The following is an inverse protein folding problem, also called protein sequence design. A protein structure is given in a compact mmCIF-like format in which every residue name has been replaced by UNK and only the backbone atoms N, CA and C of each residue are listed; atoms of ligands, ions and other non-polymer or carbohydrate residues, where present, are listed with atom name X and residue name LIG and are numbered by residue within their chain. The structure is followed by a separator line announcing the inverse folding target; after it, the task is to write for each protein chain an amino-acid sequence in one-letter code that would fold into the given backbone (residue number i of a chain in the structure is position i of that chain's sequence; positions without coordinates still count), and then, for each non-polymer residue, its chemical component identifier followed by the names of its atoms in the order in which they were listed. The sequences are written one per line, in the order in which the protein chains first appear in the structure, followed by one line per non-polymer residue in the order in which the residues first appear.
data_IF_580779172355
#
_entry.id   IF_580779172355
#
_cell.length_a   1.000
_cell.length_b   1.000
_cell.length_c   1.000
_cell.angle_alpha   90.00
_cell.angle_beta   90.00
_cell.angle_gamma   90.00
#
_symmetry.space_group_name_H-M   'P 1'
#
loop_
_entity.id
_entity.type
_entity.pdbx_description
1 polymer ?
#
# COMPACT_ATOMS: atom_id res chain seq x y z
N UNK A 1 -22.24 -24.81 -3.94
CA UNK A 1 -21.58 -24.45 -3.74
C UNK A 1 -20.52 -23.72 -5.17
N UNK A 2 -19.88 -22.55 -4.20
CA UNK A 2 -18.97 -22.02 -5.58
C UNK A 2 -17.90 -22.86 -6.20
N UNK A 3 -17.68 -23.23 -7.59
CA UNK A 3 -17.32 -23.47 -8.45
C UNK A 3 -15.87 -22.95 -8.16
N UNK A 4 -14.49 -23.82 -7.58
CA UNK A 4 -12.89 -23.41 -7.46
C UNK A 4 -13.24 -22.53 -5.98
N UNK A 5 -13.58 -22.97 -4.98
CA UNK A 5 -13.51 -22.02 -3.74
C UNK A 5 -12.71 -22.44 -3.20
N UNK A 6 -11.59 -21.45 -2.25
CA UNK A 6 -10.80 -21.29 -2.23
C UNK A 6 -9.19 -21.62 -2.85
N UNK A 7 -9.64 -21.55 -4.48
CA UNK A 7 -8.74 -21.52 -5.05
C UNK A 7 -8.65 -20.13 -6.01
N UNK A 8 -8.26 -18.69 -5.65
CA UNK A 8 -8.36 -17.70 -5.66
C UNK A 8 -8.20 -16.97 -7.56
N UNK A 9 -7.21 -18.06 -8.29
CA UNK A 9 -6.80 -17.54 -9.28
C UNK A 9 -7.71 -18.49 -10.64
N UNK A 10 -8.20 -19.76 -9.66
CA UNK A 10 -9.59 -20.45 -10.84
C UNK A 10 -10.36 -19.60 -10.74
N UNK A 11 -10.99 -19.52 -9.25
CA UNK A 11 -12.39 -18.73 -9.22
C UNK A 11 -12.69 -17.19 -10.17
N UNK A 12 -10.98 -16.81 -10.14
CA UNK A 12 -10.99 -15.02 -10.91
C UNK A 12 -11.23 -15.37 -12.44
N UNK A 13 -10.38 -16.24 -12.71
CA UNK A 13 -10.45 -17.16 -14.40
C UNK A 13 -12.28 -17.67 -14.63
N UNK A 14 -12.78 -18.46 -13.40
CA UNK A 14 -13.78 -18.32 -14.28
C UNK A 14 -15.37 -17.77 -14.65
N UNK A 15 -14.86 -16.83 -12.54
CA UNK A 15 -15.84 -15.10 -13.01
C UNK A 15 -15.91 -14.17 -14.34
N UNK A 16 -14.33 -14.33 -15.03
CA UNK A 16 -14.16 -13.47 -15.99
C UNK A 16 -14.64 -14.45 -17.07
N UNK A 17 -14.20 -15.91 -17.40
CA UNK A 17 -14.99 -16.63 -18.80
C UNK A 17 -16.49 -16.18 -18.22
N UNK A 18 -17.52 -16.12 -17.54
CA UNK A 18 -18.74 -16.30 -16.98
C UNK A 18 -19.44 -14.68 -16.56
N UNK A 19 -18.16 -13.77 -17.26
CA UNK A 19 -18.67 -12.54 -16.95
C UNK A 19 -20.73 -12.17 -16.99
N UNK A 20 -20.45 -12.76 -18.32
CA UNK A 20 -21.96 -12.18 -18.46
C UNK A 20 -23.21 -12.65 -17.36
N UNK A 21 -22.94 -13.97 -16.46
CA UNK A 21 -23.63 -14.17 -15.86
C UNK A 21 -23.80 -13.72 -14.47
N UNK A 22 -22.12 -13.61 -14.14
CA UNK A 22 -21.55 -13.15 -12.50
C UNK A 22 -21.42 -11.59 -12.52
N UNK A 23 -21.85 -10.92 -13.56
CA UNK A 23 -21.49 -9.15 -14.21
C UNK A 23 -22.98 -8.71 -13.99
N UNK A 24 -24.06 -9.09 -14.10
CA UNK A 24 -25.25 -8.72 -14.41
C UNK A 24 -26.00 -9.00 -12.80
N UNK A 25 -26.39 -7.66 -12.46
CA UNK A 25 -27.19 -7.74 -10.86
C UNK A 25 -28.07 -6.26 -11.29
N UNK A 26 -28.97 -6.41 -10.98
CA UNK A 26 -30.00 -5.25 -10.84
C UNK A 26 -29.78 -4.85 -9.82
N UNK A 27 -30.11 -3.49 -9.83
CA UNK A 27 -29.85 -2.08 -9.01
C UNK A 27 -30.37 -2.40 -7.04
N UNK A 28 -31.43 -2.82 -7.31
CA UNK A 28 -31.35 -3.50 -5.76
C UNK A 28 -30.87 -4.65 -5.18
N UNK A 29 -30.71 -5.56 -6.05
CA UNK A 29 -29.64 -6.77 -5.61
C UNK A 29 -28.61 -6.11 -5.47
N UNK A 30 -28.05 -5.21 -6.15
CA UNK A 30 -26.25 -4.44 -5.47
C UNK A 30 -26.50 -3.85 -4.42
N UNK A 31 -27.60 -2.99 -4.50
CA UNK A 31 -27.76 -2.05 -2.63
C UNK A 31 -27.81 -2.92 -1.75
N UNK A 32 -28.72 -4.39 -1.68
CA UNK A 32 -29.25 -5.01 -0.98
C UNK A 32 -27.68 -5.67 -0.58
N UNK A 33 -27.19 -6.54 -1.43
CA UNK A 33 -25.91 -7.07 -1.32
C UNK A 33 -24.43 -5.64 -0.95
N UNK A 34 -24.74 -4.89 -1.24
CA UNK A 34 -23.79 -4.03 -0.61
C UNK A 34 -24.06 -3.28 1.40
N UNK A 35 -25.22 -3.03 1.40
CA UNK A 35 -25.54 -3.29 2.89
C UNK A 35 -25.57 -4.22 3.79
N UNK A 36 -25.73 -5.84 3.02
CA UNK A 36 -25.89 -7.06 3.61
C UNK A 36 -24.36 -7.55 3.87
N UNK A 37 -23.49 -7.00 3.37
CA UNK A 37 -21.93 -7.57 3.14
C UNK A 37 -21.22 -5.90 4.04
N UNK A 38 -21.49 -5.27 4.28
CA UNK A 38 -21.26 -3.80 4.98
C UNK A 38 -20.04 -3.26 4.38
N UNK A 39 -20.11 -3.55 3.08
CA UNK A 39 -19.12 -2.80 2.19
C UNK A 39 -19.79 -1.58 1.65
N UNK A 40 -20.19 -0.74 2.20
CA UNK A 40 -20.72 0.79 2.10
C UNK A 40 -19.50 1.37 1.43
N UNK A 41 -18.23 1.16 2.24
CA UNK A 41 -17.20 2.33 1.71
C UNK A 41 -16.35 1.68 0.36
N UNK A 42 -16.85 0.29 -0.21
CA UNK A 42 -15.90 -0.09 -0.95
C UNK A 42 -17.01 -0.01 -2.27
N UNK A 43 -17.84 -0.45 -2.32
CA UNK A 43 -18.94 0.00 -3.39
C UNK A 43 -19.54 0.95 -3.42
N UNK A 44 -19.58 1.47 -5.02
CA UNK A 44 -20.25 2.37 -5.08
C UNK A 44 -21.90 2.42 -4.83
N UNK A 45 -22.17 3.88 -4.10
CA UNK A 45 -23.69 4.18 -4.16
C UNK A 45 -24.53 4.51 -5.27
N UNK A 46 -25.21 3.76 -5.93
CA UNK A 46 -26.04 3.56 -7.05
C UNK A 46 -27.35 4.09 -6.49
N UNK A 47 -27.39 5.29 -6.69
CA UNK A 47 -28.51 6.52 -7.00
C UNK A 47 -29.48 6.09 -8.25
N UNK A 48 -30.68 6.12 -7.74
CA UNK A 48 -31.63 5.46 -8.69
C UNK A 48 -31.37 6.44 -10.33
N UNK A 49 -30.58 5.84 -11.62
CA UNK A 49 -30.60 6.59 -12.79
C UNK A 49 -31.82 6.08 -13.51
N UNK A 50 -32.65 6.49 -14.09
CA UNK A 50 -33.94 6.54 -14.51
C UNK A 50 -33.54 4.99 -15.90
N UNK A 51 -32.71 5.13 -16.12
CA UNK A 51 -31.89 3.63 -16.93
C UNK A 51 -32.01 2.26 -16.34
N UNK A 52 -32.74 1.64 -16.31
CA UNK A 52 -32.67 0.12 -16.49
C UNK A 52 -31.08 -0.58 -16.92
N UNK A 53 -29.98 0.25 -16.38
CA UNK A 53 -28.38 -0.58 -16.00
C UNK A 53 -28.32 -1.16 -15.35
N UNK A 54 -28.22 -2.55 -16.18
CA UNK A 54 -27.70 -3.67 -15.24
C UNK A 54 -26.41 -3.78 -14.80
N UNK A 55 -25.77 -3.70 -13.69
CA UNK A 55 -24.61 -3.36 -13.11
C UNK A 55 -23.90 -4.02 -13.63
N UNK A 56 -22.42 -3.81 -13.92
CA UNK A 56 -21.44 -5.37 -14.13
C UNK A 56 -20.71 -4.93 -12.47
N UNK A 57 -20.94 -5.90 -12.02
CA UNK A 57 -20.33 -6.76 -10.97
C UNK A 57 -18.90 -7.02 -10.78
N UNK A 58 -18.25 -8.00 -12.04
CA UNK A 58 -17.14 -8.23 -11.66
C UNK A 58 -16.28 -6.91 -12.32
N UNK A 59 -16.47 -5.99 -13.24
CA UNK A 59 -16.12 -4.43 -13.14
C UNK A 59 -16.05 -3.70 -11.76
N UNK A 60 -16.95 -4.10 -11.28
CA UNK A 60 -16.98 -2.81 -9.94
C UNK A 60 -16.21 -3.68 -9.19
N UNK A 61 -15.81 -4.97 -8.94
CA UNK A 61 -14.90 -5.83 -7.69
C UNK A 61 -13.55 -5.25 -8.81
N UNK A 62 -13.26 -5.40 -9.71
CA UNK A 62 -12.16 -5.26 -10.10
C UNK A 62 -11.28 -3.67 -10.09
N UNK A 63 -12.23 -2.50 -10.32
CA UNK A 63 -11.93 -1.24 -9.75
C UNK A 63 -11.48 -1.68 -8.89
N UNK A 64 -12.51 -1.95 -7.26
CA UNK A 64 -11.81 -2.11 -5.98
C UNK A 64 -10.62 -2.73 -5.98
N UNK A 65 -10.08 -3.47 -6.35
CA UNK A 65 -8.69 -4.50 -6.67
C UNK A 65 -7.79 -3.30 -7.22
N UNK A 66 -8.31 -2.90 -8.09
CA UNK A 66 -7.14 -1.99 -8.69
C UNK A 66 -6.73 -0.57 -8.43
N UNK A 67 -7.82 0.12 -7.11
CA UNK A 67 -7.53 0.72 -6.63
C UNK A 67 -7.05 0.87 -5.18
N UNK A 68 -7.30 -0.48 -5.00
CA UNK A 68 -6.72 -1.24 -3.25
C UNK A 68 -5.11 -1.47 -4.09
N UNK A 69 -4.64 -1.67 -5.29
CA UNK A 69 -3.11 -2.25 -6.14
C UNK A 69 -2.54 -0.67 -5.86
N UNK A 70 -3.23 0.05 -6.60
CA UNK A 70 -2.89 1.54 -6.65
C UNK A 70 -2.25 2.61 -5.35
N UNK A 71 -3.22 2.50 -4.62
CA UNK A 71 -3.27 2.68 -3.15
C UNK A 71 -1.67 2.32 -2.17
N UNK A 72 -1.91 0.73 -2.25
CA UNK A 72 -0.81 0.29 -2.08
C UNK A 72 0.82 0.09 -2.27
N UNK A 73 0.99 0.31 -3.83
CA UNK A 73 2.07 1.37 -4.28
C UNK A 73 2.30 2.15 -4.35
N UNK A 74 1.58 3.75 -4.06
CA UNK A 74 1.95 4.26 -3.67
C UNK A 74 2.29 4.96 -2.39
N UNK A 75 1.46 4.32 -1.63
CA UNK A 75 2.01 3.99 0.24
C UNK A 75 3.71 3.76 0.44
N UNK A 76 3.70 2.72 -0.88
CA UNK A 76 5.00 1.52 -0.68
C UNK A 76 6.00 2.63 -1.56
N UNK A 77 5.91 3.35 -1.91
CA UNK A 77 6.85 4.19 -2.75
C UNK A 77 7.27 5.50 -2.09
N UNK A 78 5.86 6.14 -1.08
CA UNK A 78 6.23 7.06 -0.16
C UNK A 78 7.36 6.64 1.00
N UNK A 79 6.76 5.05 1.67
CA UNK A 79 7.29 4.70 2.96
C UNK A 79 8.83 4.60 2.39
N UNK A 80 9.08 3.87 1.10
CA UNK A 80 10.10 3.30 0.77
C UNK A 80 11.01 4.47 0.25
N UNK A 81 10.93 5.98 -0.12
CA UNK A 81 11.76 6.96 -0.42
C UNK A 81 12.25 7.11 0.95
N UNK A 82 11.19 7.62 1.96
CA UNK A 82 11.67 7.95 3.75
C UNK A 82 12.65 7.29 4.55
N UNK A 83 12.22 5.80 4.23
CA UNK A 83 12.92 4.83 4.76
C UNK A 83 14.18 5.28 4.05
N UNK A 84 14.58 5.52 2.67
CA UNK A 84 16.05 5.18 1.88
C UNK A 84 16.71 6.75 2.41
N UNK A 85 16.16 7.60 2.63
CA UNK A 85 16.69 9.21 2.91
C UNK A 85 17.29 9.08 4.39
N UNK A 86 16.24 8.09 5.05
CA UNK A 86 16.79 8.19 6.44
C UNK A 86 17.93 7.28 6.66
N UNK A 87 18.17 6.10 6.10
CA UNK A 87 19.45 5.36 5.81
C UNK A 87 20.69 6.03 5.10
N UNK A 88 20.83 6.95 4.08
CA UNK A 88 21.39 7.53 3.73
C UNK A 88 21.84 8.46 4.76
N UNK A 89 20.92 9.49 4.39
CA UNK A 89 21.26 10.45 6.05
C UNK A 89 22.49 9.33 7.22
N UNK A 90 21.42 8.28 7.73
CA UNK A 90 22.50 7.73 8.61
C UNK A 90 24.04 7.36 8.35
N UNK A 91 24.00 6.78 6.72
CA UNK A 91 25.06 6.54 6.88
C UNK A 91 26.18 7.38 6.45
N UNK A 92 25.48 9.30 6.04
CA UNK A 92 26.20 10.04 5.91
C UNK A 92 26.86 10.38 7.17
N UNK A 93 26.31 10.22 8.19
CA UNK A 93 26.34 10.92 9.36
C UNK A 93 27.78 9.85 9.93
N UNK A 94 27.18 8.69 10.04
CA UNK A 94 28.46 7.40 10.29
C UNK A 94 30.04 7.79 9.52
N UNK A 95 29.91 8.12 8.20
CA UNK A 95 30.98 8.45 7.85
C UNK A 95 31.41 9.51 8.43
N UNK A 96 31.11 10.55 8.02
CA UNK A 96 31.62 11.74 9.16
C UNK A 96 31.80 11.87 10.40
N UNK A 97 31.57 10.75 11.35
CA UNK A 97 31.93 10.58 12.42
C UNK A 97 33.18 9.98 12.09
N UNK A 98 33.25 8.67 11.42
CA UNK A 98 34.26 8.02 11.34
C UNK A 98 35.54 8.80 10.84
N UNK A 99 35.60 10.07 9.75
CA UNK A 99 36.20 10.80 9.36
C UNK A 99 36.79 11.50 10.71
N UNK A 100 36.14 11.81 11.74
CA UNK A 100 36.82 12.83 12.88
C UNK A 100 36.16 14.17 12.82
N UNK A 101 34.67 14.56 11.93
CA UNK A 101 34.44 15.88 11.59
C UNK A 101 33.84 15.71 13.28
N UNK A 102 33.34 17.17 13.60
CA UNK A 102 33.10 17.32 14.84
C UNK A 102 31.85 17.18 14.67
N UNK A 103 30.89 17.04 15.75
CA UNK A 103 29.63 16.96 15.89
C UNK A 103 29.04 18.33 15.30
N UNK A 104 29.28 19.43 15.86
CA UNK A 104 28.91 20.87 15.25
C UNK A 104 28.84 20.93 13.50
N UNK A 105 30.02 20.22 13.00
CA UNK A 105 29.65 20.36 11.83
C UNK A 105 29.06 19.35 10.89
N UNK A 106 28.51 18.27 11.95
CA UNK A 106 27.93 17.35 11.26
C UNK A 106 26.14 17.67 11.29
N UNK A 107 26.00 18.65 12.39
CA UNK A 107 24.67 19.28 12.76
C UNK A 107 24.59 20.45 11.59
N UNK A 108 25.47 20.74 11.35
CA UNK A 108 25.06 21.81 10.59
C UNK A 108 25.09 21.63 8.89
N UNK A 109 25.20 20.60 8.62
CA UNK A 109 25.42 19.75 7.05
C UNK A 109 24.45 19.05 7.11
N UNK A 110 23.91 18.69 8.18
CA UNK A 110 22.90 17.09 7.60
C UNK A 110 21.72 17.67 8.48
N UNK A 111 21.63 18.58 9.63
CA UNK A 111 20.46 18.81 10.25
C UNK A 111 20.54 17.30 11.27
N UNK A 112 21.17 16.81 12.03
CA UNK A 112 21.24 15.60 12.44
C UNK A 112 20.81 15.96 13.80
N UNK A 113 19.88 15.15 14.89
CA UNK A 113 19.11 14.99 15.86
C UNK A 113 20.28 14.74 16.52
N UNK A 114 20.21 14.88 18.36
CA UNK A 114 21.01 14.26 19.09
C UNK A 114 20.46 12.44 19.03
N UNK A 115 19.96 11.98 18.50
CA UNK A 115 19.33 11.03 18.91
C UNK A 115 19.83 9.93 17.16
N UNK A 116 19.34 11.13 16.36
CA UNK A 116 20.32 10.44 14.81
C UNK A 116 22.10 10.03 15.04
N UNK A 117 22.65 11.16 15.71
CA UNK A 117 23.88 11.43 16.07
C UNK A 117 24.71 10.03 17.51
N UNK A 118 23.34 9.68 18.16
CA UNK A 118 23.64 8.50 19.46
C UNK A 118 23.67 7.09 18.49
N UNK A 119 22.89 7.03 17.59
CA UNK A 119 22.37 5.60 16.58
C UNK A 119 23.86 5.58 15.72
N UNK A 120 23.94 7.11 15.33
CA UNK A 120 25.36 6.74 14.57
C UNK A 120 26.32 6.18 15.16
N UNK A 121 27.03 6.64 16.08
CA UNK A 121 27.93 6.07 17.37
C UNK A 121 27.82 5.22 18.07
N UNK A 122 26.85 4.77 18.07
CA UNK A 122 26.59 2.86 18.71
C UNK A 122 27.02 2.32 17.42
N UNK A 123 26.13 2.65 15.94
CA UNK A 123 27.11 1.51 14.69
C UNK A 123 28.37 1.89 14.48
N UNK A 124 29.03 2.92 14.89
CA UNK A 124 30.17 3.21 14.53
C UNK A 124 31.40 2.07 14.89
N UNK A 125 30.79 2.24 16.52
CA UNK A 125 31.76 1.89 17.65
C UNK A 125 31.09 0.05 17.28
N UNK A 126 30.15 -0.53 17.33
CA UNK A 126 29.53 -2.11 16.71
C UNK A 126 30.52 -2.44 15.64
N UNK A 127 31.13 -1.60 14.57
CA UNK A 127 31.94 -1.52 13.49
C UNK A 127 33.31 -2.01 13.81
N UNK A 128 33.57 -0.95 14.62
CA UNK A 128 34.92 -1.10 14.87
C UNK A 128 35.58 -2.22 16.08
N UNK A 129 34.25 -2.72 16.82
CA UNK A 129 34.59 -4.04 17.68
C UNK A 129 34.62 -5.58 17.27
N UNK A 130 34.44 -5.32 15.86
CA UNK A 130 34.32 -6.38 14.32
C UNK A 130 35.76 -6.50 13.62
N UNK A 131 36.77 -5.80 14.05
CA UNK A 131 37.98 -5.39 13.46
C UNK A 131 39.24 -6.39 14.26
#
# INVERSE_FOLDING_TARGET
MLKYRGQKEKLRQYMQENKAYFGQVDVETYQALRVFLHSEKMLKDMKKTEREERNDMCQALEDIYTDGVKAGKLEGEAAGRLEGERREKQLIITKMLRDGLPVSAIRKYTDATDEELKIAGTALAAAQEKE
#
